data_IF_161205713874
#
_entry.id   IF_161205713874
#
_cell.length_a   1.000
_cell.length_b   1.000
_cell.length_c   1.000
_cell.angle_alpha   90.00
_cell.angle_beta   90.00
_cell.angle_gamma   90.00
#
_symmetry.space_group_name_H-M   'P 1'
#
loop_
_entity.id
_entity.type
_entity.pdbx_description
1 polymer ?
#
# COMPACT_ATOMS: atom_id res chain seq x y z
N UNK A 1 0.19 67.64 27.06
CA UNK A 1 0.34 66.45 27.53
C UNK A 1 0.15 65.46 25.72
N UNK A 2 1.33 64.86 25.28
CA UNK A 2 1.29 64.24 23.99
C UNK A 2 1.79 62.93 24.06
N UNK A 3 0.87 61.98 24.33
CA UNK A 3 0.96 60.27 24.11
C UNK A 3 2.07 59.85 23.52
N UNK A 4 3.43 59.43 23.27
CA UNK A 4 4.27 58.76 22.33
C UNK A 4 3.44 57.60 22.62
N UNK A 5 3.03 56.60 21.93
CA UNK A 5 2.73 55.73 21.55
C UNK A 5 4.01 54.48 21.19
N UNK A 6 4.72 53.79 22.06
CA UNK A 6 5.82 52.86 21.48
C UNK A 6 5.48 51.66 20.93
N UNK A 7 5.39 51.22 19.80
CA UNK A 7 5.26 50.16 19.02
C UNK A 7 6.34 49.13 19.17
N UNK A 8 5.81 48.35 19.99
CA UNK A 8 6.64 46.80 20.40
C UNK A 8 6.58 45.94 18.99
N UNK A 9 7.33 46.31 17.94
CA UNK A 9 7.79 44.74 17.02
C UNK A 9 7.65 43.37 17.85
N UNK A 10 6.97 42.58 18.12
CA UNK A 10 7.62 41.71 18.34
C UNK A 10 8.12 41.09 16.87
N UNK A 11 8.76 40.06 16.87
CA UNK A 11 9.33 39.80 15.89
C UNK A 11 9.20 38.29 16.31
N UNK A 12 7.98 37.97 15.37
CA UNK A 12 7.67 36.32 15.68
C UNK A 12 8.51 35.28 14.89
N UNK A 13 9.77 34.87 15.37
CA UNK A 13 10.60 33.52 14.63
C UNK A 13 9.49 32.51 14.69
N UNK A 14 9.34 32.86 13.04
CA UNK A 14 8.72 31.51 12.31
C UNK A 14 10.03 30.23 12.37
N UNK A 15 10.39 29.27 13.04
CA UNK A 15 10.68 28.27 12.82
C UNK A 15 10.40 27.39 11.61
N UNK A 16 10.71 28.19 10.57
CA UNK A 16 10.94 27.50 9.09
C UNK A 16 12.12 25.93 9.47
N UNK A 17 10.97 24.91 9.96
CA UNK A 17 11.59 23.57 9.45
C UNK A 17 12.13 23.47 8.44
N UNK A 18 13.19 23.32 7.92
CA UNK A 18 13.83 23.03 6.80
C UNK A 18 13.45 21.46 6.58
N UNK A 19 11.84 21.19 5.79
CA UNK A 19 12.15 19.55 5.32
C UNK A 19 13.24 18.95 4.87
N UNK A 20 14.01 18.32 5.64
CA UNK A 20 14.90 17.62 4.92
C UNK A 20 14.66 16.46 4.12
N UNK A 21 14.94 17.00 2.43
CA UNK A 21 14.26 16.46 1.62
C UNK A 21 14.84 14.74 1.70
N UNK A 22 13.45 13.92 1.46
CA UNK A 22 13.14 12.84 1.49
C UNK A 22 14.47 12.03 0.58
N UNK A 23 15.27 11.36 1.15
CA UNK A 23 16.13 10.38 -0.09
C UNK A 23 15.02 9.40 -0.35
N UNK A 24 15.02 9.27 -1.89
CA UNK A 24 14.42 8.13 -2.73
C UNK A 24 15.22 7.34 -2.78
N UNK A 25 14.53 5.71 -3.12
CA UNK A 25 15.17 4.48 -3.16
C UNK A 25 13.96 3.95 -4.44
N UNK A 26 14.77 3.03 -5.83
CA UNK A 26 13.98 2.85 -6.53
C UNK A 26 15.06 1.48 -7.26
N UNK A 27 14.45 1.12 -8.37
CA UNK A 27 15.38 0.01 -8.76
C UNK A 27 16.30 0.09 -9.67
N UNK A 28 16.50 1.49 -9.80
CA UNK A 28 17.84 2.38 -10.17
C UNK A 28 18.45 3.19 -8.90
N UNK A 29 17.90 3.11 -8.34
CA UNK A 29 18.81 4.40 -7.27
C UNK A 29 18.56 3.41 -6.15
N UNK A 30 19.78 2.96 -5.23
CA UNK A 30 19.83 2.49 -4.03
C UNK A 30 19.78 3.32 -3.03
N UNK A 31 20.04 3.35 -1.48
CA UNK A 31 19.83 4.24 -0.40
C UNK A 31 21.23 4.39 -0.54
N UNK A 32 22.04 5.48 0.35
CA UNK A 32 22.85 5.43 0.50
C UNK A 32 23.50 4.72 2.15
N UNK A 33 24.92 4.57 2.37
CA UNK A 33 25.33 4.07 3.36
C UNK A 33 24.64 4.67 4.88
N UNK A 34 24.72 5.89 4.78
CA UNK A 34 24.33 6.90 6.07
C UNK A 34 22.37 6.76 6.73
N UNK A 35 21.87 6.03 5.58
CA UNK A 35 20.45 6.25 5.59
C UNK A 35 20.27 4.61 4.94
N UNK A 36 20.44 3.80 5.18
CA UNK A 36 20.97 2.53 4.00
C UNK A 36 19.88 1.59 3.87
N UNK A 37 18.54 1.76 4.45
CA UNK A 37 16.84 0.97 4.45
C UNK A 37 15.99 1.76 3.60
N UNK A 38 15.90 1.11 2.63
CA UNK A 38 14.45 1.39 1.92
C UNK A 38 13.28 0.57 2.16
N UNK A 39 12.60 1.71 2.83
CA UNK A 39 11.19 1.58 3.60
C UNK A 39 9.99 0.99 1.85
N UNK A 40 8.80 0.40 2.51
CA UNK A 40 8.03 0.16 1.69
C UNK A 40 8.06 1.45 0.55
N UNK A 41 7.79 2.77 1.39
CA UNK A 41 7.05 3.76 0.10
C UNK A 41 8.01 4.37 -0.81
N UNK A 42 9.58 3.50 -0.39
CA UNK A 42 10.76 3.79 -1.50
C UNK A 42 11.27 4.98 -0.71
N UNK A 43 11.39 5.19 0.34
CA UNK A 43 12.04 6.13 1.33
C UNK A 43 13.47 5.71 1.96
N UNK A 44 14.70 6.61 1.96
CA UNK A 44 15.69 5.81 2.74
C UNK A 44 15.58 6.36 4.00
N UNK A 45 16.16 5.23 5.12
CA UNK A 45 16.04 5.93 6.40
C UNK A 45 17.07 4.88 7.59
N UNK A 46 16.80 4.94 8.43
CA UNK A 46 17.33 4.33 9.81
C UNK A 46 16.03 3.90 10.58
N UNK A 47 15.83 2.53 11.41
CA UNK A 47 15.42 2.22 12.85
C UNK A 47 13.59 1.56 11.92
N UNK A 48 13.09 2.32 11.76
CA UNK A 48 12.06 2.07 11.53
C UNK A 48 11.44 1.35 9.82
N UNK A 49 12.52 2.25 9.23
CA UNK A 49 12.66 2.40 7.56
C UNK A 49 13.52 0.90 7.66
N UNK A 50 13.84 0.49 8.23
CA UNK A 50 14.92 -0.89 8.65
C UNK A 50 14.11 -2.08 9.06
N UNK A 51 12.98 -2.04 9.42
CA UNK A 51 12.02 -3.25 10.08
C UNK A 51 11.03 -3.39 8.65
N UNK A 52 10.06 -4.10 8.87
CA UNK A 52 8.84 -4.68 7.98
C UNK A 52 8.54 -3.48 7.03
N UNK A 53 8.65 -4.15 5.93
CA UNK A 53 8.66 -3.12 4.79
C UNK A 53 9.81 -2.64 4.06
N UNK A 54 10.63 -3.16 4.75
CA UNK A 54 12.12 -2.84 3.92
C UNK A 54 12.73 -3.48 3.02
N UNK A 55 13.10 -2.89 1.66
CA UNK A 55 13.17 -3.47 0.53
C UNK A 55 14.64 -3.95 0.21
N UNK A 56 15.45 -4.73 0.49
CA UNK A 56 16.59 -4.97 0.83
C UNK A 56 17.33 -5.25 -0.78
N UNK A 57 16.82 -5.27 -2.12
CA UNK A 57 17.40 -4.88 -3.48
C UNK A 57 17.14 -4.02 -3.84
N UNK A 58 16.89 -2.77 -3.01
CA UNK A 58 16.62 -0.80 -3.12
C UNK A 58 17.81 -0.28 -2.05
N UNK A 59 18.08 -1.23 -1.29
CA UNK A 59 18.71 -0.85 -0.01
C UNK A 59 19.78 -0.82 -0.48
N UNK A 60 21.03 0.12 0.61
CA UNK A 60 22.22 0.21 0.82
C UNK A 60 23.04 -1.33 0.46
N UNK A 61 22.47 -2.28 0.69
CA UNK A 61 23.09 -3.64 0.64
C UNK A 61 21.89 -4.89 1.15
N UNK A 62 21.79 -5.62 0.86
CA UNK A 62 21.20 -6.87 1.30
C UNK A 62 21.15 -6.96 2.96
N UNK A 63 21.54 -6.43 3.79
CA UNK A 63 22.01 -6.40 5.34
C UNK A 63 21.87 -5.42 5.84
N UNK A 64 21.28 -4.40 4.98
CA UNK A 64 20.53 -3.22 5.47
C UNK A 64 19.34 -3.19 6.47
N UNK A 65 18.35 -4.01 5.41
CA UNK A 65 17.18 -4.60 6.49
C UNK A 65 16.93 -5.47 7.47
N UNK A 66 16.45 -5.44 8.60
CA UNK A 66 16.27 -6.35 9.38
C UNK A 66 15.55 -7.57 9.20
N UNK A 67 16.00 -8.28 9.44
CA UNK A 67 15.83 -9.87 9.44
C UNK A 67 14.32 -10.11 9.41
N UNK A 68 13.23 -10.87 8.57
CA UNK A 68 11.77 -10.93 8.92
C UNK A 68 11.69 -12.08 9.53
N UNK A 69 10.61 -11.63 10.98
CA UNK A 69 10.01 -12.59 11.71
C UNK A 69 9.17 -13.58 10.89
N UNK A 70 9.43 -14.89 11.50
CA UNK A 70 8.99 -16.00 10.72
C UNK A 70 7.48 -15.97 10.87
N UNK A 71 6.83 -16.86 10.44
CA UNK A 71 5.43 -17.17 9.92
C UNK A 71 4.80 -17.53 11.49
N UNK A 72 3.98 -17.29 12.28
CA UNK A 72 3.09 -17.99 13.12
C UNK A 72 1.19 -18.28 13.17
N UNK A 73 1.13 -19.45 13.19
CA UNK A 73 -0.29 -19.89 13.10
C UNK A 73 -1.04 -19.39 14.08
N UNK A 74 -2.23 -18.59 14.31
CA UNK A 74 -2.72 -17.78 14.91
C UNK A 74 -4.10 -17.20 15.02
N UNK A 75 -4.97 -17.33 15.74
CA UNK A 75 -6.27 -16.42 15.60
C UNK A 75 -6.21 -15.19 16.23
N UNK A 76 -6.44 -13.90 15.33
CA UNK A 76 -6.34 -12.97 16.27
C UNK A 76 -7.84 -12.19 16.08
N UNK A 77 -7.86 -11.75 17.66
CA UNK A 77 -9.67 -11.50 18.16
C UNK A 77 -9.40 -10.17 18.52
N UNK A 78 -9.40 -9.02 18.71
CA UNK A 78 -9.67 -7.88 18.80
C UNK A 78 -10.77 -7.18 20.36
N UNK A 79 -9.98 -7.72 21.71
CA UNK A 79 -10.60 -7.30 22.77
C UNK A 79 -10.17 -5.39 23.25
N UNK A 80 -9.04 -5.68 22.49
CA UNK A 80 -7.95 -4.38 23.13
C UNK A 80 -7.29 -3.95 21.95
N UNK A 81 -6.33 -3.09 22.29
CA UNK A 81 -4.91 -3.05 21.21
C UNK A 81 -3.90 -3.72 21.83
N UNK A 82 -3.59 -3.67 22.58
CA UNK A 82 -1.96 -4.30 23.50
C UNK A 82 -1.59 -5.03 22.69
N UNK A 83 -1.34 -6.06 21.53
CA UNK A 83 -0.95 -6.54 21.01
C UNK A 83 -0.16 -5.69 19.63
N UNK A 84 -0.81 -4.46 19.91
CA UNK A 84 -0.02 -3.94 18.87
C UNK A 84 0.83 -2.60 19.08
N UNK A 85 1.42 -2.15 18.43
CA UNK A 85 2.87 -1.25 18.86
C UNK A 85 2.59 0.09 17.66
N UNK A 86 2.96 1.28 18.15
CA UNK A 86 2.90 2.50 17.30
C UNK A 86 3.99 2.26 16.49
N UNK A 87 3.91 2.45 14.82
CA UNK A 87 5.01 2.55 14.27
C UNK A 87 6.74 3.28 14.61
N UNK A 88 6.46 4.70 15.39
CA UNK A 88 6.85 5.16 16.16
C UNK A 88 7.72 4.84 17.24
N UNK A 89 7.21 3.72 17.49
CA UNK A 89 7.57 3.48 19.01
C UNK A 89 8.22 1.43 18.86
N UNK A 90 7.65 0.72 17.72
CA UNK A 90 7.96 -0.58 17.26
C UNK A 90 9.38 -0.36 16.85
N UNK A 91 9.83 -1.40 17.46
CA UNK A 91 11.28 -2.08 17.40
C UNK A 91 11.58 -3.01 17.25
N UNK A 92 10.93 -4.32 15.89
CA UNK A 92 10.84 -5.42 15.27
C UNK A 92 10.36 -6.21 16.15
N UNK A 93 10.52 -6.30 17.59
CA UNK A 93 9.98 -7.51 18.22
C UNK A 93 8.35 -8.00 18.30
N UNK A 94 8.25 -9.28 17.32
CA UNK A 94 6.98 -9.30 16.96
C UNK A 94 6.56 -10.54 18.20
N UNK A 95 7.33 -10.83 18.90
CA UNK A 95 6.80 -11.84 20.30
C UNK A 95 5.99 -10.92 20.63
N UNK A 96 6.89 -9.42 21.35
CA UNK A 96 5.61 -8.55 22.13
C UNK A 96 5.07 -7.58 21.92
N UNK A 97 4.53 -7.89 20.45
CA UNK A 97 3.59 -7.34 19.44
C UNK A 97 3.20 -7.64 18.36
N UNK A 98 2.13 -8.71 18.14
CA UNK A 98 2.09 -9.14 17.16
C UNK A 98 1.44 -8.32 15.47
N UNK A 99 1.18 -6.89 15.95
CA UNK A 99 0.71 -6.26 15.08
C UNK A 99 1.26 -4.76 15.16
N UNK A 100 2.17 -3.74 14.30
CA UNK A 100 2.23 -2.56 13.98
C UNK A 100 1.23 -1.62 12.82
N UNK A 101 1.13 -0.30 13.65
CA UNK A 101 0.60 0.57 13.12
C UNK A 101 0.54 2.05 13.05
N UNK A 102 0.12 2.94 11.93
CA UNK A 102 -0.31 4.28 11.51
C UNK A 102 -1.76 4.24 11.73
N UNK A 103 -1.99 5.50 11.98
CA UNK A 103 -3.24 5.94 12.08
C UNK A 103 -4.15 5.68 13.34
N UNK A 104 -5.20 5.81 13.48
CA UNK A 104 -6.26 5.68 14.33
C UNK A 104 -7.32 4.41 14.20
N UNK A 105 -6.73 3.34 14.65
CA UNK A 105 -6.87 2.31 14.72
C UNK A 105 -7.91 1.96 16.18
N UNK A 106 -8.84 1.82 16.33
CA UNK A 106 -9.92 1.18 17.54
C UNK A 106 -10.71 0.11 18.14
N UNK A 107 -11.02 -0.29 18.88
CA UNK A 107 -11.49 -1.61 19.36
C UNK A 107 -12.73 -1.06 19.46
N UNK A 108 -14.33 -1.69 19.05
CA UNK A 108 -15.29 -1.88 19.07
C UNK A 108 -15.94 -3.14 18.83
N UNK A 109 -16.98 -3.04 19.84
CA UNK A 109 -17.65 -4.51 20.52
C UNK A 109 -16.71 -5.60 19.74
N UNK A 110 -15.73 -5.79 20.34
CA UNK A 110 -14.73 -7.03 19.88
C UNK A 110 -14.38 -6.95 18.61
N UNK A 111 -14.08 -5.94 17.75
CA UNK A 111 -13.79 -5.55 16.39
C UNK A 111 -12.64 -5.20 16.09
N UNK A 112 -12.18 -4.86 15.11
CA UNK A 112 -10.79 -3.89 14.95
C UNK A 112 -11.35 -2.70 14.12
N UNK A 113 -11.72 -1.79 14.23
CA UNK A 113 -12.19 -0.77 13.27
C UNK A 113 -10.94 0.45 13.11
N UNK A 114 -10.63 0.25 11.63
CA UNK A 114 -9.82 1.19 10.94
C UNK A 114 -10.28 2.38 10.83
N UNK A 115 -9.84 3.91 11.27
CA UNK A 115 -10.29 4.68 10.69
C UNK A 115 -9.95 6.02 10.54
N UNK A 116 -10.23 6.43 9.33
CA UNK A 116 -9.88 7.51 8.25
C UNK A 116 -10.88 9.09 8.36
N UNK A 117 -10.24 9.62 9.63
CA UNK A 117 -11.17 11.24 9.54
C UNK A 117 -10.79 11.96 8.44
N UNK A 118 -11.24 12.80 8.72
CA UNK A 118 -11.01 14.05 7.23
C UNK A 118 -9.61 14.66 6.91
N UNK A 119 -9.33 14.46 5.95
CA UNK A 119 -7.93 14.70 5.15
C UNK A 119 -6.59 13.84 6.02
N UNK A 120 -7.17 12.61 6.46
CA UNK A 120 -5.98 11.76 7.17
C UNK A 120 -5.38 11.27 5.62
N UNK A 121 -4.45 10.45 6.24
CA UNK A 121 -4.03 9.60 4.99
C UNK A 121 -4.45 8.07 5.61
N UNK A 122 -5.49 8.07 6.37
CA UNK A 122 -6.05 6.72 6.59
C UNK A 122 -5.31 5.71 7.90
N UNK A 123 -5.60 4.28 7.82
CA UNK A 123 -5.04 4.12 8.85
C UNK A 123 -4.50 2.42 8.22
N UNK A 124 -3.21 1.74 8.33
CA UNK A 124 -2.51 1.27 8.33
C UNK A 124 -2.13 0.25 9.49
N UNK A 125 -2.28 -1.22 9.27
CA UNK A 125 -2.05 -2.17 10.88
C UNK A 125 -1.49 -3.40 10.04
N UNK A 126 -0.27 -3.79 10.42
CA UNK A 126 0.52 -4.62 9.72
C UNK A 126 1.03 -5.55 10.56
N UNK A 127 0.87 -7.04 10.30
CA UNK A 127 1.19 -8.10 11.32
C UNK A 127 2.87 -7.99 10.96
N UNK A 128 3.61 -8.30 12.20
CA UNK A 128 5.06 -8.18 12.17
C UNK A 128 5.74 -9.74 12.15
N UNK A 129 4.78 -10.89 11.73
CA UNK A 129 4.91 -12.17 11.32
C UNK A 129 4.54 -12.21 10.05
N UNK A 130 5.49 -12.92 8.72
CA UNK A 130 5.77 -12.94 7.77
C UNK A 130 5.47 -14.41 7.19
N UNK A 131 4.75 -14.35 6.53
CA UNK A 131 3.72 -16.02 5.44
C UNK A 131 4.59 -15.82 4.88
N UNK A 132 5.24 -17.22 4.50
CA UNK A 132 5.80 -17.20 2.74
C UNK A 132 5.37 -18.53 2.51
N UNK A 133 4.44 -19.08 3.14
CA UNK A 133 2.72 -19.88 2.09
C UNK A 133 1.86 -20.29 3.40
N UNK A 134 0.44 -20.29 3.23
CA UNK A 134 -0.65 -20.02 3.77
C UNK A 134 -1.87 -20.13 3.47
N UNK A 135 -3.04 -19.92 4.31
CA UNK A 135 -4.08 -19.90 4.79
C UNK A 135 -4.22 -18.34 5.83
N UNK A 136 -4.77 -17.47 5.02
CA UNK A 136 -5.46 -16.44 5.72
C UNK A 136 -6.89 -16.39 5.74
N UNK A 137 -7.50 -16.08 6.86
CA UNK A 137 -9.20 -15.70 6.69
C UNK A 137 -9.41 -14.72 7.35
N UNK A 138 -9.94 -13.77 7.51
CA UNK A 138 -10.28 -12.71 8.14
C UNK A 138 -12.39 -12.02 8.00
N UNK A 139 -12.72 -12.34 8.83
CA UNK A 139 -14.09 -11.48 9.06
C UNK A 139 -13.79 -10.02 8.54
N UNK A 140 -14.21 -9.51 7.47
CA UNK A 140 -14.68 -7.96 7.34
C UNK A 140 -15.64 -7.55 6.88
N UNK A 141 -15.99 -6.29 7.17
CA UNK A 141 -16.94 -4.71 6.35
C UNK A 141 -16.01 -4.00 6.09
N UNK A 142 -16.40 -3.74 4.46
CA UNK A 142 -15.51 -2.30 3.87
C UNK A 142 -15.93 -1.65 4.53
N UNK A 143 -15.24 -0.41 3.93
CA UNK A 143 -16.01 1.49 3.82
C UNK A 143 -16.58 1.33 2.80
N UNK A 144 -17.33 2.49 2.82
CA UNK A 144 -17.87 3.18 1.61
C UNK A 144 -17.58 4.55 0.99
N UNK A 145 -18.21 4.83 0.08
CA UNK A 145 -18.13 5.79 -0.59
C UNK A 145 -17.02 6.34 -1.70
N UNK A 146 -17.38 7.02 -2.93
CA UNK A 146 -16.03 7.14 -3.85
C UNK A 146 -14.81 7.82 -3.22
N UNK A 147 -13.58 7.32 -3.80
CA UNK A 147 -12.29 7.60 -3.46
C UNK A 147 -11.91 6.58 -2.02
N UNK A 148 -12.99 6.31 -1.14
CA UNK A 148 -12.81 5.32 -0.40
C UNK A 148 -12.20 3.80 -0.64
N UNK A 149 -11.01 3.17 -0.30
CA UNK A 149 -10.47 2.31 -0.02
C UNK A 149 -9.90 1.70 0.91
N UNK A 150 -10.88 0.02 1.13
CA UNK A 150 -10.37 -1.20 2.68
C UNK A 150 -9.38 -1.65 2.09
N UNK A 151 -8.33 -2.18 2.55
CA UNK A 151 -7.87 -3.76 1.74
C UNK A 151 -7.33 -4.31 3.09
N UNK A 152 -7.48 -5.81 2.43
CA UNK A 152 -6.40 -6.84 3.04
C UNK A 152 -5.63 -7.42 2.27
N UNK A 153 -4.35 -7.04 2.74
CA UNK A 153 -3.63 -7.45 1.58
C UNK A 153 -2.36 -8.33 2.13
N UNK A 154 -1.41 -9.33 1.07
CA UNK A 154 -0.63 -10.02 2.00
C UNK A 154 0.83 -8.96 0.70
N UNK A 155 1.79 -8.28 1.73
CA UNK A 155 2.71 -7.77 0.79
C UNK A 155 4.09 -8.38 1.33
N UNK A 156 5.40 -8.31 0.48
CA UNK A 156 6.44 -8.85 0.80
C UNK A 156 7.40 -7.58 0.87
N UNK A 157 8.43 -7.70 1.25
CA UNK A 157 9.58 -6.70 1.33
C UNK A 157 9.99 -6.04 -0.15
N UNK A 158 9.61 -7.44 -1.18
CA UNK A 158 10.26 -6.86 -2.39
C UNK A 158 9.26 -7.34 -2.92
N UNK A 159 7.81 -6.95 -2.70
CA UNK A 159 6.91 -5.97 -3.87
C UNK A 159 6.08 -7.39 -4.23
N UNK A 160 6.34 -8.69 -4.42
CA UNK A 160 5.14 -9.45 -4.12
C UNK A 160 3.96 -9.30 -3.64
N UNK A 161 2.83 -9.10 -3.99
CA UNK A 161 1.25 -8.68 -3.73
C UNK A 161 0.13 -9.64 -3.47
N UNK A 162 -0.34 -9.98 -2.99
CA UNK A 162 -1.66 -10.51 -3.03
C UNK A 162 -3.23 -10.14 -2.39
N UNK A 163 -3.97 -9.39 -2.82
CA UNK A 163 -5.20 -8.50 -2.39
C UNK A 163 -6.52 -9.02 -2.69
N UNK A 164 -7.44 -8.75 -1.09
CA UNK A 164 -8.93 -8.36 -1.33
C UNK A 164 -8.75 -6.73 -1.29
N UNK A 165 -8.54 -5.80 -2.40
CA UNK A 165 -9.18 -4.68 -2.28
C UNK A 165 -11.19 -3.96 -2.60
N UNK A 166 -11.57 -3.49 -1.80
CA UNK A 166 -12.87 -2.88 -1.30
C UNK A 166 -13.02 -1.58 -1.96
N UNK A 167 -13.40 -1.12 -3.38
CA UNK A 167 -13.63 0.47 -3.66
C UNK A 167 -15.00 0.91 -2.97
N UNK A 168 -15.06 1.80 -2.09
CA UNK A 168 -15.94 1.76 -1.37
C UNK A 168 -17.63 2.30 -1.94
N UNK A 169 -17.28 2.64 -3.60
CA UNK A 169 -18.48 2.52 -4.67
C UNK A 169 -19.29 1.59 -5.10
N UNK A 170 -18.38 0.55 -4.81
CA UNK A 170 -18.75 -1.04 -5.10
C UNK A 170 -19.22 -1.67 -4.18
N UNK A 171 -20.25 -1.74 -3.79
CA UNK A 171 -20.26 -2.42 -2.06
C UNK A 171 -20.81 -3.67 -2.22
N UNK A 172 -21.32 -3.92 -3.45
CA UNK A 172 -21.69 -5.92 -4.33
C UNK A 172 -19.94 -6.68 -4.28
N UNK A 173 -18.99 -6.34 -4.73
CA UNK A 173 -17.88 -6.89 -5.48
C UNK A 173 -16.81 -6.31 -4.37
N UNK A 174 -16.04 -7.13 -4.30
CA UNK A 174 -14.44 -7.47 -3.96
C UNK A 174 -13.68 -7.24 -5.31
N UNK A 175 -12.23 -6.56 -5.20
CA UNK A 175 -11.56 -6.88 -5.94
C UNK A 175 -10.16 -7.94 -5.85
N UNK A 176 -9.79 -8.87 -6.46
CA UNK A 176 -8.52 -9.36 -6.21
C UNK A 176 -7.79 -8.91 -7.26
N UNK A 177 -6.18 -9.19 -6.69
CA UNK A 177 -5.18 -8.56 -7.77
C UNK A 177 -4.21 -8.78 -7.19
N UNK A 178 -2.96 -9.26 -7.79
CA UNK A 178 -1.78 -9.81 -7.51
C UNK A 178 -0.93 -9.07 -8.48
N UNK A 179 0.46 -8.41 -7.60
CA UNK A 179 1.69 -8.05 -8.20
C UNK A 179 3.20 -9.10 -7.91
N UNK A 180 3.86 -9.12 -8.88
CA UNK A 180 5.31 -9.76 -8.95
C UNK A 180 6.17 -9.00 -8.70
N UNK A 181 6.56 -8.49 -7.36
CA UNK A 181 7.94 -7.92 -7.38
C UNK A 181 7.88 -6.30 -7.77
N UNK A 182 6.76 -5.64 -7.43
CA UNK A 182 6.26 -4.60 -7.76
C UNK A 182 5.81 -4.14 -9.67
N UNK A 183 6.08 -5.25 -10.19
CA UNK A 183 5.77 -4.65 -11.61
C UNK A 183 4.55 -4.89 -12.04
N UNK A 184 4.21 -3.45 -11.76
CA UNK A 184 2.60 -2.75 -12.49
C UNK A 184 2.16 -3.57 -13.82
N UNK A 185 1.11 -4.34 -13.54
CA UNK A 185 0.82 -4.89 -14.47
C UNK A 185 -1.25 -5.05 -14.28
N UNK A 186 -1.91 -3.82 -14.69
CA UNK A 186 -3.73 -3.29 -14.15
C UNK A 186 -4.30 -4.84 -14.83
N UNK A 187 -3.70 -5.79 -15.73
CA UNK A 187 -4.82 -6.62 -16.23
C UNK A 187 -4.83 -7.92 -15.47
N UNK A 188 -3.87 -8.16 -14.33
CA UNK A 188 -3.67 -9.04 -13.69
C UNK A 188 -5.67 -9.04 -12.28
N UNK A 189 -6.08 -7.84 -12.09
CA UNK A 189 -6.82 -7.46 -11.53
C UNK A 189 -8.36 -8.22 -11.89
N UNK A 190 -9.46 -9.00 -11.00
CA UNK A 190 -10.49 -8.99 -11.18
C UNK A 190 -11.60 -9.08 -10.16
N UNK A 191 -12.80 -8.80 -10.31
CA UNK A 191 -13.49 -8.60 -9.80
C UNK A 191 -14.65 -9.85 -9.16
N UNK A 192 -14.99 -10.05 -7.51
CA UNK A 192 -15.68 -11.21 -6.97
C UNK A 192 -16.68 -10.42 -6.76
N UNK A 193 -18.17 -11.26 -6.76
CA UNK A 193 -19.35 -10.82 -6.16
C UNK A 193 -19.06 -11.57 -4.37
N UNK A 194 -19.23 -10.43 -3.96
CA UNK A 194 -19.38 -10.56 -2.54
C UNK A 194 -20.86 -11.60 -1.78
N UNK A 195 -21.99 -11.10 -2.67
CA UNK A 195 -23.50 -11.73 -2.51
C UNK A 195 -24.62 -10.90 -1.71
N UNK A 196 -23.58 -10.25 -0.69
CA UNK A 196 -24.82 -8.95 -0.22
C UNK A 196 -23.43 -7.69 -0.03
N UNK A 197 -24.05 -6.52 0.92
CA UNK A 197 -23.31 -5.52 0.77
C UNK A 197 -21.79 -5.60 1.74
N UNK A 198 -20.99 -5.24 1.35
CA UNK A 198 -19.54 -5.43 1.03
C UNK A 198 -19.25 -4.65 3.27
N UNK A 199 -20.29 -3.65 2.90
CA UNK A 199 -20.00 -2.32 4.03
C UNK A 199 -21.21 -2.87 5.16
N UNK A 200 -22.26 -3.48 4.81
CA UNK A 200 -23.38 -3.75 5.87
C UNK A 200 -23.38 -4.90 6.23
N UNK A 201 -22.66 -6.09 5.94
CA UNK A 201 -23.09 -7.36 6.13
C UNK A 201 -21.56 -7.93 6.19
N UNK A 202 -20.90 -8.70 7.35
CA UNK A 202 -19.71 -9.30 7.59
C UNK A 202 -19.50 -10.50 6.46
N UNK A 203 -18.53 -10.50 5.97
CA UNK A 203 -18.29 -11.73 5.19
C UNK A 203 -16.71 -12.11 5.32
N UNK A 204 -16.75 -13.44 5.04
CA UNK A 204 -15.18 -13.65 5.08
C UNK A 204 -14.44 -14.30 3.98
N UNK A 205 -13.36 -13.21 4.27
CA UNK A 205 -12.20 -13.37 2.41
C UNK A 205 -11.08 -14.47 3.38
N UNK A 206 -10.83 -15.49 2.17
CA UNK A 206 -10.00 -16.22 2.52
C UNK A 206 -8.67 -16.12 1.83
N UNK A 207 -7.47 -16.14 1.50
CA UNK A 207 -6.15 -16.12 0.61
C UNK A 207 -5.87 -17.89 0.98
N UNK A 208 -6.01 -18.80 0.19
CA UNK A 208 -4.74 -19.76 0.18
C UNK A 208 -3.63 -19.90 -0.86
N UNK A 209 -2.78 -19.52 -0.08
CA UNK A 209 -1.57 -19.33 -0.98
C UNK A 209 -0.39 -20.54 -0.99
N UNK A 210 -0.19 -21.24 -1.92
CA UNK A 210 0.72 -22.43 -1.59
C UNK A 210 1.42 -21.96 -3.18
N UNK A 211 2.68 -22.85 -3.49
CA UNK A 211 3.86 -22.77 -4.27
C UNK A 211 3.24 -23.30 -5.70
N UNK A 212 2.19 -23.44 -5.65
CA UNK A 212 1.70 -23.78 -7.61
C UNK A 212 0.18 -23.20 -7.26
N UNK A 213 -0.53 -22.52 -6.21
CA UNK A 213 -1.61 -21.77 -6.42
C UNK A 213 -2.19 -20.69 -5.72
N UNK A 214 -2.67 -19.58 -5.96
CA UNK A 214 -3.41 -18.81 -5.08
C UNK A 214 -4.72 -18.97 -5.33
N UNK A 215 -5.54 -18.66 -4.09
CA UNK A 215 -6.70 -19.20 -3.84
C UNK A 215 -7.72 -17.86 -3.49
N UNK A 216 -8.37 -17.04 -3.71
CA UNK A 216 -9.06 -16.42 -3.28
C UNK A 216 -11.33 -16.90 -3.57
N UNK A 217 -11.13 -16.95 -1.58
CA UNK A 217 -12.38 -17.13 -1.67
C UNK A 217 -13.36 -15.94 -0.65
N UNK A 218 -14.94 -16.22 -1.32
CA UNK A 218 -15.48 -15.54 -0.38
C UNK A 218 -16.67 -16.12 0.12
N UNK A 219 -17.05 -16.21 1.42
CA UNK A 219 -17.97 -17.42 2.13
C UNK A 219 -17.40 -18.99 2.15
N UNK A 220 -16.53 -19.04 1.81
CA UNK A 220 -16.04 -20.53 1.74
C UNK A 220 -16.30 -20.73 0.13
N UNK A 221 -17.00 -19.88 -0.84
CA UNK A 221 -17.16 -20.42 -2.09
C UNK A 221 -15.83 -19.74 -3.23
N UNK A 222 -15.15 -20.28 -3.47
CA UNK A 222 -14.13 -19.98 -4.61
C UNK A 222 -14.55 -19.10 -5.33
N UNK A 223 -13.63 -18.06 -5.62
CA UNK A 223 -13.72 -16.58 -6.75
C UNK A 223 -12.89 -16.68 -7.76
N UNK A 224 -11.61 -16.86 -7.50
CA UNK A 224 -10.71 -16.61 -8.40
C UNK A 224 -9.54 -17.86 -7.90
N UNK A 225 -8.80 -18.54 -8.99
CA UNK A 225 -7.32 -19.14 -8.86
C UNK A 225 -6.50 -19.00 -9.56
N UNK A 226 -5.50 -18.56 -9.15
CA UNK A 226 -4.38 -18.03 -9.69
C UNK A 226 -3.42 -19.41 -10.15
N UNK A 227 -2.94 -20.20 -11.42
CA UNK A 227 -1.83 -20.91 -10.57
C UNK A 227 -0.62 -20.45 -11.22
N UNK A 228 0.01 -20.75 -10.72
CA UNK A 228 2.13 -20.50 -11.16
C UNK A 228 2.45 -20.56 -12.75
N UNK A 229 1.83 -21.38 -13.28
CA UNK A 229 1.94 -21.66 -14.50
C UNK A 229 1.25 -20.52 -15.71
N UNK A 230 0.04 -20.15 -14.99
CA UNK A 230 -0.31 -19.03 -15.61
C UNK A 230 -0.03 -17.51 -15.34
N UNK A 231 1.38 -17.46 -14.74
CA UNK A 231 1.95 -16.39 -14.72
C UNK A 231 3.49 -16.43 -15.51
N UNK A 232 3.58 -17.67 -16.57
CA UNK A 232 4.77 -17.16 -17.27
C UNK A 232 5.45 -16.34 -18.20
N UNK A 233 6.13 -15.76 -17.82
CA UNK A 233 6.70 -14.25 -18.81
C UNK A 233 7.08 -15.19 -19.53
N UNK A 234 6.76 -14.95 -20.71
CA UNK A 234 8.04 -15.59 -22.38
C UNK A 234 9.38 -14.85 -22.67
N UNK A 235 9.05 -13.36 -22.41
CA UNK A 235 10.70 -13.03 -22.85
C UNK A 235 10.96 -13.00 -21.85
N UNK A 236 10.75 -13.03 -20.08
CA UNK A 236 11.60 -12.79 -18.91
C UNK A 236 12.09 -14.26 -18.26
N UNK A 237 11.74 -15.25 -19.21
CA UNK A 237 11.40 -16.84 -19.11
C UNK A 237 11.48 -17.30 -17.64
N UNK A 238 10.50 -16.84 -16.76
CA UNK A 238 10.33 -16.86 -15.69
C UNK A 238 9.12 -16.68 -15.11
N UNK A 239 8.23 -17.26 -14.66
CA UNK A 239 6.81 -17.22 -13.57
C UNK A 239 6.98 -15.97 -12.59
N UNK A 240 6.25 -15.12 -12.75
CA UNK A 240 5.82 -14.09 -12.46
C UNK A 240 4.79 -14.14 -11.19
N UNK A 241 4.81 -15.21 -10.61
CA UNK A 241 3.99 -15.58 -8.91
C UNK A 241 4.39 -15.11 -7.95
N UNK A 242 3.61 -14.67 -7.13
CA UNK A 242 4.01 -14.26 -5.64
C UNK A 242 4.18 -15.26 -4.68
N UNK A 243 6.02 -15.08 -4.81
CA UNK A 243 6.71 -16.77 -3.91
C UNK A 243 7.62 -16.19 -2.72
N UNK A 244 7.18 -14.79 -2.32
CA UNK A 244 7.80 -14.55 -1.07
C UNK A 244 7.55 -14.25 0.24
N UNK A 245 8.30 -14.26 1.69
CA UNK A 245 7.69 -13.90 2.32
C UNK A 245 6.76 -12.65 2.46
N UNK A 246 5.85 -12.54 2.89
CA UNK A 246 5.08 -11.80 3.22
C UNK A 246 4.14 -11.40 4.34
N UNK A 247 3.73 -10.09 4.33
CA UNK A 247 3.39 -9.61 5.68
C UNK A 247 1.47 -9.56 5.62
N UNK A 248 0.69 -9.50 6.44
CA UNK A 248 -0.72 -9.17 6.33
C UNK A 248 -0.52 -7.81 6.83
N UNK A 249 -1.72 -7.02 5.73
CA UNK A 249 -1.90 -5.37 5.79
C UNK A 249 -3.03 -5.26 5.55
N UNK A 250 -3.73 -4.50 6.99
CA UNK A 250 -5.19 -4.56 6.63
C UNK A 250 -5.03 -2.33 6.97
N UNK A 251 -5.77 -2.22 5.69
CA UNK A 251 -5.94 -0.81 6.02
C UNK A 251 -7.43 -0.42 5.41
N UNK A 252 -7.70 1.19 5.62
CA UNK A 252 -8.43 1.91 4.92
C UNK A 252 -7.44 3.36 4.55
N UNK A 253 -7.89 3.56 3.67
CA UNK A 253 -6.95 4.99 3.14
C UNK A 253 -7.86 5.20 1.45
N UNK A 254 -7.29 7.23 1.34
CA UNK A 254 -8.44 7.81 1.34
C UNK A 254 -7.29 7.85 -0.70
N UNK A 255 -8.02 6.67 -1.64
CA UNK A 255 -7.40 6.58 -2.91
C UNK A 255 -7.86 7.47 -3.49
N UNK A 256 -8.77 7.95 -3.17
CA UNK A 256 -9.29 9.38 -4.32
C UNK A 256 -8.80 10.80 -4.04
N UNK A 257 -7.69 10.70 -2.97
CA UNK A 257 -7.17 11.94 -2.73
C UNK A 257 -6.77 12.85 -3.88
N UNK A 258 -7.25 13.89 -3.88
CA UNK A 258 -6.32 14.85 -4.80
C UNK A 258 -4.69 14.59 -5.25
N UNK A 259 -4.17 14.35 -4.15
CA UNK A 259 -2.62 14.58 -4.44
C UNK A 259 -2.26 13.05 -5.42
N UNK A 260 -2.99 11.76 -5.06
CA UNK A 260 -3.14 10.78 -5.72
C UNK A 260 -2.60 10.81 -7.33
N UNK A 261 -2.86 9.95 -8.06
CA UNK A 261 -2.53 9.31 -9.65
C UNK A 261 -3.72 9.52 -9.83
N UNK A 262 -4.42 10.44 -11.08
CA UNK A 262 -5.45 10.27 -11.71
C UNK A 262 -6.23 9.35 -11.83
N UNK A 263 -5.12 7.64 -12.37
CA UNK A 263 -5.99 6.81 -12.56
C UNK A 263 -6.05 6.02 -11.06
N UNK A 264 -5.33 5.80 -10.35
CA UNK A 264 -6.28 5.41 -8.61
C UNK A 264 -7.31 6.47 -8.19
N UNK A 265 -7.15 7.84 -8.72
CA UNK A 265 -8.37 8.38 -8.34
C UNK A 265 -9.87 8.22 -9.01
N UNK A 266 -9.50 7.49 -10.50
CA UNK A 266 -10.62 6.65 -11.21
C UNK A 266 -10.89 5.83 -11.10
N UNK A 267 -10.12 4.73 -11.11
CA UNK A 267 -10.52 3.81 -10.35
C UNK A 267 -11.12 3.41 -9.11
N UNK A 268 -10.88 4.16 -7.94
CA UNK A 268 -11.67 4.42 -6.48
C UNK A 268 -12.72 4.72 -6.94
N UNK A 269 -13.48 5.17 -8.32
CA UNK A 269 -14.75 6.12 -8.55
C UNK A 269 -14.90 7.23 -8.35
N UNK A 270 -13.56 8.14 -8.16
CA UNK A 270 -13.60 9.70 -7.93
C UNK A 270 -12.77 10.00 -6.84
N UNK A 271 -13.37 11.63 -6.60
CA UNK A 271 -12.52 12.15 -5.96
C UNK A 271 -13.42 11.35 -4.24
N UNK A 272 -12.84 11.69 -3.00
CA UNK A 272 -13.62 11.31 -1.67
C UNK A 272 -14.76 12.67 -1.09
N UNK A 273 -15.58 12.01 -1.01
CA UNK A 273 -16.82 13.29 -0.18
C UNK A 273 -16.78 13.27 1.15
N UNK A 274 -15.94 14.49 0.95
CA UNK A 274 -15.40 14.93 3.00
C UNK A 274 -16.42 15.07 3.50
N UNK A 275 -17.61 15.37 3.22
CA UNK A 275 -19.04 15.45 3.51
C UNK A 275 -20.03 14.98 3.63
N UNK A 276 -19.80 13.46 3.12
CA UNK A 276 -20.56 12.11 3.21
C UNK A 276 -21.09 12.18 4.74
N UNK A 277 -22.07 11.13 5.10
CA UNK A 277 -22.72 10.99 5.94
C UNK A 277 -22.02 10.46 7.45
N UNK A 278 -20.95 9.79 7.01
CA UNK A 278 -20.65 8.83 7.28
C UNK A 278 -19.31 9.97 8.65
N UNK A 279 -18.77 10.86 7.62
CA UNK A 279 -17.72 12.48 8.27
C UNK A 279 -18.64 13.02 9.04
N UNK A 280 -19.88 13.46 8.89
CA UNK A 280 -20.89 14.55 9.54
C UNK A 280 -21.46 13.77 11.11
N UNK A 281 -21.47 12.43 11.09
CA UNK A 281 -22.15 11.78 11.97
C UNK A 281 -20.70 11.44 13.09
N UNK A 282 -20.03 10.47 12.46
CA UNK A 282 -18.91 9.87 12.91
C UNK A 282 -17.58 10.40 12.85
N UNK A 283 -17.50 11.45 11.83
CA UNK A 283 -16.25 12.30 11.93
C UNK A 283 -14.83 11.78 11.47
N UNK A 284 -15.56 10.26 10.57
CA UNK A 284 -14.55 9.17 9.66
C UNK A 284 -15.09 8.39 8.81
N UNK A 285 -14.41 8.28 7.89
CA UNK A 285 -14.35 6.64 7.18
C UNK A 285 -13.84 5.74 8.09
N UNK A 286 -14.74 4.31 7.81
CA UNK A 286 -14.28 3.12 8.60
C UNK A 286 -14.57 1.72 8.01
N UNK A 287 -13.63 1.17 8.18
CA UNK A 287 -13.70 -0.23 7.91
C UNK A 287 -13.31 -0.97 8.66
N UNK A 288 -13.98 -2.15 9.33
CA UNK A 288 -14.07 -3.03 10.52
C UNK A 288 -13.73 -4.25 9.80
N UNK A 289 -12.80 -4.85 11.10
CA UNK A 289 -12.13 -6.58 10.82
C UNK A 289 -12.50 -7.17 12.28
N UNK A 290 -13.51 -8.46 11.62
CA UNK A 290 -13.74 -9.30 12.54
C UNK A 290 -12.49 -10.17 12.98
N UNK A 291 -12.71 -11.39 13.76
CA UNK A 291 -11.55 -12.44 13.94
C UNK A 291 -10.83 -12.78 12.54
N UNK A 292 -9.33 -12.69 12.40
CA UNK A 292 -9.07 -13.03 11.60
C UNK A 292 -8.20 -14.30 11.93
N UNK A 293 -7.88 -15.32 10.83
CA UNK A 293 -7.14 -16.55 10.87
C UNK A 293 -6.25 -16.49 10.27
N UNK A 294 -4.54 -17.25 10.83
CA UNK A 294 -3.63 -17.13 9.88
C UNK A 294 -3.26 -18.80 10.08
N UNK A 295 -3.04 -19.31 8.95
CA UNK A 295 -2.27 -21.01 9.30
C UNK A 295 -1.31 -21.05 8.32
N UNK A 296 -0.13 -21.19 8.82
CA UNK A 296 1.06 -21.37 8.09
C UNK A 296 1.79 -22.41 7.55
N UNK A 297 2.07 -22.13 6.04
CA UNK A 297 2.66 -23.78 5.63
C UNK A 297 3.79 -23.71 5.72
N UNK A 298 4.31 -25.06 5.18
CA UNK A 298 5.80 -25.37 5.47
C UNK A 298 6.42 -24.67 4.29
N UNK A 299 7.72 -23.71 5.04
CA UNK A 299 8.64 -22.75 3.39
C UNK A 299 8.75 -24.00 3.00
N UNK A 300 9.53 -23.48 1.29
CA UNK A 300 10.16 -24.89 0.77
C UNK A 300 10.94 -25.85 0.77
N UNK A 301 11.50 -26.68 0.60
CA UNK A 301 12.01 -27.65 1.31
C UNK A 301 14.09 -27.31 1.34
N UNK A 302 14.06 -26.62 0.43
CA UNK A 302 15.88 -25.97 0.07
C UNK A 302 15.65 -24.55 1.14
N UNK A 303 14.58 -23.93 2.38
CA UNK A 303 15.20 -22.59 2.83
C UNK A 303 15.78 -22.84 3.51
N UNK A 304 16.54 -23.88 4.24
CA UNK A 304 17.24 -24.32 5.63
C UNK A 304 16.93 -24.41 6.66
N UNK A 305 16.89 -24.77 7.79
CA UNK A 305 16.41 -25.13 9.09
C UNK A 305 16.65 -23.98 9.94
N UNK A 306 16.84 -22.41 9.86
CA UNK A 306 16.16 -21.23 10.67
C UNK A 306 15.32 -21.53 11.43
N UNK A 307 14.94 -20.64 12.26
CA UNK A 307 13.58 -20.77 13.61
C UNK A 307 13.36 -19.50 13.66
N UNK A 308 13.93 -18.86 13.73
CA UNK A 308 13.55 -17.21 13.82
C UNK A 308 13.40 -15.89 12.99
N UNK A 309 13.84 -16.07 11.97
CA UNK A 309 13.75 -15.55 10.51
C UNK A 309 13.88 -15.38 9.30
N UNK A 310 13.13 -15.19 8.32
CA UNK A 310 13.41 -15.03 7.04
C UNK A 310 14.43 -14.04 6.49
N UNK A 311 15.43 -13.83 5.21
CA UNK A 311 16.12 -13.21 5.04
C UNK A 311 16.49 -13.53 3.65
N UNK A 312 17.16 -12.36 2.65
CA UNK A 312 16.97 -12.91 1.69
C UNK A 312 18.45 -12.68 1.09
N UNK A 313 18.88 -14.12 0.34
CA UNK A 313 20.41 -13.77 0.26
C UNK A 313 20.63 -14.04 -1.08
N UNK A 314 19.98 -12.80 -1.67
CA UNK A 314 20.46 -12.43 -3.05
C UNK A 314 19.38 -11.68 -4.01
N UNK A 315 19.67 -10.86 -4.58
CA UNK A 315 19.10 -9.54 -5.15
C UNK A 315 18.08 -9.75 -5.82
N UNK A 316 17.95 -11.05 -6.58
CA UNK A 316 16.64 -11.42 -7.30
C UNK A 316 15.06 -11.45 -6.88
N UNK A 317 15.64 -11.59 -6.08
CA UNK A 317 14.16 -11.64 -5.35
C UNK A 317 13.36 -12.72 -5.65
N UNK A 318 13.96 -13.96 -6.00
CA UNK A 318 13.12 -14.87 -6.28
C UNK A 318 12.97 -16.15 -4.97
N UNK A 319 11.79 -16.71 -4.95
CA UNK A 319 11.57 -18.01 -4.00
C UNK A 319 12.80 -18.64 -3.42
N UNK A 320 14.16 -18.51 -3.90
CA UNK A 320 15.26 -19.70 -4.01
C UNK A 320 15.93 -18.63 -3.10
N UNK A 321 16.14 -17.60 -3.10
CA UNK A 321 16.78 -16.91 -2.88
C UNK A 321 16.27 -16.07 -0.87
N UNK A 322 14.99 -16.29 -0.34
CA UNK A 322 14.81 -16.54 0.78
C UNK A 322 15.60 -17.50 1.25
N UNK A 323 16.09 -17.72 2.94
CA UNK A 323 16.45 -18.77 3.51
C UNK A 323 16.06 -18.39 5.05
N UNK A 324 15.35 -19.11 5.91
CA UNK A 324 15.18 -19.60 7.52
C UNK A 324 16.39 -19.23 7.36
N UNK A 325 16.71 -18.22 8.76
CA UNK A 325 17.56 -18.29 9.46
C UNK A 325 17.47 -18.02 10.90
N UNK A 326 18.58 -17.65 11.90
CA UNK A 326 18.17 -17.07 13.34
C UNK A 326 18.78 -15.42 13.69
N UNK A 327 18.45 -14.94 12.74
CA UNK A 327 19.13 -13.33 12.61
C UNK A 327 18.00 -13.18 13.34
N UNK A 328 19.08 -11.99 14.52
CA UNK A 328 17.85 -10.91 15.04
C UNK A 328 16.37 -10.07 14.11
N UNK A 329 15.37 -10.05 14.67
CA UNK A 329 14.67 -9.21 14.45
C UNK A 329 14.23 -8.08 15.05
N UNK A 330 14.97 -7.50 16.37
CA UNK A 330 15.13 -6.75 16.64
C UNK A 330 15.82 -5.76 16.89
N UNK A 331 15.73 -4.31 16.63
CA UNK A 331 16.60 -2.83 16.55
C UNK A 331 16.61 -2.53 18.04
N UNK A 332 17.67 -2.27 18.87
CA UNK A 332 18.32 -1.64 20.12
C UNK A 332 17.37 -0.27 20.20
N UNK A 333 17.78 0.30 18.87
CA UNK A 333 16.99 1.99 19.16
C UNK A 333 16.21 2.40 17.31
N UNK A 334 16.09 3.57 16.84
CA UNK A 334 15.41 4.14 16.01
C UNK A 334 16.64 4.46 15.18
N UNK A 335 17.76 4.85 15.46
CA UNK A 335 18.92 5.03 14.85
C UNK A 335 19.64 4.10 14.09
N UNK A 336 19.24 2.50 14.71
CA UNK A 336 19.79 1.34 14.33
C UNK A 336 19.33 0.95 13.13
N UNK A 337 19.81 -0.11 12.46
CA UNK A 337 19.79 -0.72 11.19
C UNK A 337 20.04 -2.22 11.39
N UNK A 338 19.96 -2.97 10.52
CA UNK A 338 20.24 -4.43 9.99
C UNK A 338 21.84 -4.48 9.66
N UNK A 339 22.93 -3.13 9.85
CA UNK A 339 24.50 -3.21 9.60
C UNK A 339 25.27 -2.95 11.16
N UNK A 340 23.87 -2.44 11.76
CA UNK A 340 24.19 -1.94 13.56
C UNK A 340 22.79 -2.28 13.84
N UNK A 341 22.36 -3.48 14.37
CA UNK A 341 21.07 -3.46 14.97
C UNK A 341 21.55 -3.20 16.62
N UNK A 342 22.29 -2.99 17.87
CA UNK A 342 22.83 -2.83 18.76
C UNK A 342 23.10 -1.33 19.02
N UNK A 343 23.11 -0.13 17.91
CA UNK A 343 23.38 1.08 17.94
C UNK A 343 22.14 1.95 18.85
N UNK A 344 22.74 2.63 20.22
CA UNK A 344 21.92 3.45 20.80
C UNK A 344 21.63 2.14 21.76
N UNK A 345 21.87 0.81 21.97
CA UNK A 345 21.41 0.46 22.94
C UNK A 345 21.91 1.08 24.30
N UNK A 346 21.49 0.85 25.60
CA UNK A 346 21.85 1.71 26.82
C UNK A 346 22.49 0.96 27.67
N UNK A 347 23.61 0.68 27.09
CA UNK A 347 24.83 0.13 28.65
C UNK A 347 24.71 1.08 29.44
N UNK A 348 24.28 0.50 30.73
CA UNK A 348 24.72 1.21 31.82
C UNK A 348 26.17 1.97 32.29
N UNK A 349 26.42 3.42 31.18
CA UNK A 349 27.20 4.14 31.64
C UNK A 349 27.38 5.32 30.67
N UNK A 350 27.17 6.26 30.98
CA UNK A 350 27.57 7.62 30.41
C UNK A 350 28.35 8.07 29.38
N UNK A 351 27.25 8.73 28.26
CA UNK A 351 27.65 9.65 28.19
C UNK A 351 26.68 10.23 27.01
N UNK A 352 25.98 11.21 27.16
CA UNK A 352 25.11 11.95 26.35
C UNK A 352 25.56 12.85 24.82
N UNK A 353 26.11 11.62 24.11
CA UNK A 353 26.49 12.27 22.48
C UNK A 353 25.03 12.61 22.05
N UNK A 354 24.42 14.00 22.13
CA UNK A 354 23.11 13.92 21.22
C UNK A 354 23.29 13.84 20.17
N UNK A 355 23.02 12.72 19.33
CA UNK A 355 23.09 12.82 17.87
C UNK A 355 21.53 13.16 17.58
N UNK A 356 21.41 14.47 16.80
CA UNK A 356 20.44 14.28 16.53
C UNK A 356 20.03 14.02 15.31
N UNK A 357 19.57 12.39 15.56
CA UNK A 357 19.20 11.41 14.33
C UNK A 357 18.17 11.74 13.95
N UNK A 358 17.50 12.37 13.02
CA UNK A 358 16.22 12.37 12.87
C UNK A 358 15.45 11.18 12.52
N UNK A 359 15.02 10.65 13.84
CA UNK A 359 14.32 9.57 13.98
C UNK A 359 12.56 9.51 13.64
N UNK A 360 12.83 9.43 12.22
CA UNK A 360 11.54 9.69 11.52
C UNK A 360 11.04 8.30 11.32
N UNK A 361 10.18 8.09 10.82
CA UNK A 361 9.24 6.67 10.57
C UNK A 361 8.84 6.91 8.93
N UNK A 362 8.89 5.98 7.92
CA UNK A 362 8.26 5.88 6.77
C UNK A 362 7.07 6.83 7.00
N UNK A 363 6.75 7.70 5.85
CA UNK A 363 5.10 8.12 6.05
C UNK A 363 4.29 7.51 5.01
N UNK A 364 3.33 6.97 5.98
CA UNK A 364 1.97 6.27 5.48
C UNK A 364 1.62 7.15 4.57
N UNK A 365 1.53 7.04 3.02
CA UNK A 365 0.96 8.01 2.19
C UNK A 365 -0.39 7.20 1.15
N UNK A 366 -0.91 6.48 2.17
CA UNK A 366 -2.34 5.88 2.17
C UNK A 366 -2.63 4.77 1.83
N UNK A 367 -1.83 3.76 3.53
CA UNK A 367 -2.38 2.54 3.20
C UNK A 367 -1.54 1.53 2.64
N UNK A 368 -1.80 0.49 2.43
CA UNK A 368 -0.44 -0.37 1.73
C UNK A 368 -0.82 -0.39 -0.34
N UNK A 369 -2.50 -0.01 -0.38
CA UNK A 369 -2.53 0.18 -2.13
C UNK A 369 -2.15 1.28 -2.68
N UNK A 370 -1.05 2.46 -2.00
CA UNK A 370 -0.76 3.64 -2.48
C UNK A 370 0.84 2.99 -3.01
N UNK A 371 1.45 1.64 -2.77
CA UNK A 371 2.78 1.47 -3.27
C UNK A 371 3.16 1.80 -4.36
N UNK A 372 4.45 2.39 -4.59
CA UNK A 372 4.43 3.46 -5.63
C UNK A 372 5.74 2.64 -7.00
N UNK A 373 4.79 1.90 -7.55
CA UNK A 373 5.63 2.22 -9.18
C UNK A 373 5.03 3.12 -9.91
N UNK A 374 4.78 4.31 -9.40
CA UNK A 374 4.06 6.10 -9.81
C UNK A 374 5.52 6.48 -10.34
N UNK A 375 6.63 6.02 -11.62
CA UNK A 375 7.55 7.02 -11.96
C UNK A 375 7.02 8.24 -12.25
N UNK A 376 7.09 9.74 -11.12
CA UNK A 376 6.82 10.70 -11.46
C UNK A 376 7.34 10.90 -12.89
N UNK A 377 6.91 11.75 -13.74
CA UNK A 377 7.21 12.07 -14.49
C UNK A 377 7.74 13.60 -14.39
N UNK A 378 8.80 13.83 -14.78
CA UNK A 378 9.32 15.23 -13.89
C UNK A 378 8.28 16.42 -14.65
N UNK A 379 7.71 17.04 -13.66
CA UNK A 379 7.60 18.26 -13.47
C UNK A 379 8.41 19.48 -13.52
N UNK A 380 9.06 19.93 -14.44
CA UNK A 380 9.88 21.15 -14.58
C UNK A 380 8.81 22.21 -14.10
N UNK A 381 8.95 22.37 -13.02
CA UNK A 381 8.97 23.73 -12.42
C UNK A 381 9.21 24.58 -12.66
N UNK A 382 8.82 25.15 -14.41
CA UNK A 382 9.54 26.76 -14.63
C UNK A 382 8.64 27.81 -14.20
N UNK A 383 9.21 28.46 -13.12
CA UNK A 383 9.13 29.90 -12.49
C UNK A 383 8.63 30.60 -13.93
N UNK A 384 7.47 31.56 -13.88
CA UNK A 384 7.81 33.01 -14.30
C UNK A 384 6.40 33.84 -14.06
N UNK A 385 7.06 34.62 -13.37
CA UNK A 385 5.93 35.50 -12.56
C UNK A 385 5.17 36.48 -13.55
N UNK A 386 3.96 36.53 -12.86
CA UNK A 386 3.07 37.85 -13.00
C UNK A 386 3.34 39.28 -14.10
N UNK A 387 1.95 39.58 -14.99
CA UNK A 387 1.57 40.44 -14.95
C UNK A 387 0.34 40.58 -15.39
N UNK A 388 -0.20 41.63 -14.77
CA UNK A 388 -1.78 41.73 -14.75
C UNK A 388 -2.34 42.89 -16.05
N UNK A 389 -3.60 42.60 -16.61
CA UNK A 389 -4.52 43.49 -16.78
C UNK A 389 -5.86 43.21 -17.71
N UNK A 390 -6.76 43.70 -17.14
CA UNK A 390 -7.68 44.04 -18.24
C UNK A 390 -9.21 42.84 -18.74
N UNK A 391 -10.49 43.74 -18.15
CA UNK A 391 -11.48 43.40 -18.00
C UNK A 391 -12.17 43.18 -19.78
N UNK A 392 -13.19 42.21 -20.09
CA UNK A 392 -14.06 42.50 -21.44
C UNK A 392 -15.32 41.49 -21.35
N UNK A 393 -16.17 41.87 -20.84
CA UNK A 393 -17.63 41.21 -20.93
C UNK A 393 -18.17 40.49 -22.47
N UNK A 394 -18.48 39.73 -22.41
CA UNK A 394 -20.10 39.61 -23.44
C UNK A 394 -20.30 38.19 -24.09
N UNK A 395 -21.77 37.94 -23.50
CA UNK A 395 -22.45 36.81 -23.29
C UNK A 395 -23.01 37.12 -24.81
N UNK A 396 -23.44 35.43 -24.78
CA UNK A 396 -24.86 35.44 -25.51
C UNK A 396 -25.36 33.47 -25.50
N UNK A 397 -26.51 33.39 -25.58
CA UNK A 397 -27.81 32.90 -25.05
C UNK A 397 -28.29 31.86 -26.37
N UNK A 398 -28.82 30.37 -26.23
CA UNK A 398 -29.70 29.39 -26.56
C UNK A 398 -30.46 29.85 -27.93
N UNK A 399 -30.55 28.48 -28.30
CA UNK A 399 -31.59 28.54 -29.80
C UNK A 399 -31.68 27.39 -30.24
N UNK A 400 -32.98 26.44 -29.48
CA UNK A 400 -33.68 25.13 -30.26
C UNK A 400 -34.11 25.21 -31.85
N UNK A 401 -34.42 23.99 -32.00
CA UNK A 401 -35.61 23.65 -32.91
C UNK A 401 -35.02 22.37 -33.75
N UNK A 402 -35.40 21.04 -34.13
CA UNK A 402 -36.38 20.32 -34.53
C UNK A 402 -36.64 20.17 -35.78
N UNK A 403 -37.46 18.56 -36.10
CA UNK A 403 -38.16 18.33 -37.01
C UNK A 403 -37.30 17.25 -38.10
N UNK A 404 -37.66 15.80 -37.33
CA UNK A 404 -38.74 14.98 -38.60
C UNK A 404 -38.35 13.93 -39.57
N UNK A 405 -38.11 12.91 -39.73
CA UNK A 405 -39.13 12.20 -40.49
C UNK A 405 -38.37 10.68 -41.03
N UNK A 406 -39.64 9.88 -40.73
CA UNK A 406 -39.13 8.88 -41.63
C UNK A 406 -38.27 7.32 -42.42
N UNK A 407 -38.73 6.56 -42.37
CA UNK A 407 -39.50 5.48 -42.17
C UNK A 407 -38.76 3.70 -42.69
N UNK A 408 -39.14 2.79 -42.59
CA UNK A 408 -39.17 1.39 -42.85
C UNK A 408 -38.80 1.04 -43.69
N UNK A 409 -38.11 -0.19 -43.54
CA UNK A 409 -38.70 -1.81 -44.08
C UNK A 409 -37.92 -3.14 -43.56
N UNK A 410 -39.04 -4.08 -43.29
CA UNK A 410 -38.60 -5.63 -43.72
C UNK A 410 -37.31 -6.12 -43.20
N UNK A 411 -37.65 -7.43 -42.89
CA UNK A 411 -37.46 -9.19 -42.81
C UNK A 411 -36.13 -9.75 -41.69
N UNK A 412 -36.89 -10.82 -41.02
CA UNK A 412 -36.08 -12.09 -41.52
C UNK A 412 -35.53 -12.65 -39.87
N UNK A 413 -35.64 -13.55 -38.94
CA UNK A 413 -35.00 -14.56 -38.34
C UNK A 413 -34.38 -15.38 -39.24
N UNK A 414 -32.15 -15.66 -38.66
CA UNK A 414 -32.26 -17.12 -38.07
C UNK A 414 -30.67 -17.10 -37.42
N UNK A 415 -30.66 -17.53 -36.56
CA UNK A 415 -30.13 -18.25 -36.06
C UNK A 415 -28.00 -18.00 -36.70
N UNK A 416 -27.10 -17.41 -35.92
CA UNK A 416 -25.92 -18.13 -35.42
C UNK A 416 -25.32 -17.69 -34.25
N UNK A 417 -24.70 -18.16 -33.42
CA UNK A 417 -23.71 -17.84 -32.07
C UNK A 417 -22.78 -17.25 -32.67
N UNK A 418 -22.59 -15.91 -31.65
CA UNK A 418 -21.40 -14.78 -32.26
C UNK A 418 -20.86 -14.44 -30.80
N UNK A 419 -19.59 -14.63 -29.94
CA UNK A 419 -19.31 -14.41 -28.81
C UNK A 419 -19.37 -12.35 -29.51
N UNK A 420 -19.83 -11.87 -27.87
CA UNK A 420 -19.47 -10.45 -28.03
C UNK A 420 -18.39 -9.70 -27.21
N UNK A 421 -17.18 -10.14 -27.73
CA UNK A 421 -16.13 -8.95 -26.98
C UNK A 421 -16.17 -8.12 -27.91
N UNK A 422 -16.01 -6.66 -27.30
CA UNK A 422 -16.03 -5.78 -26.86
C UNK A 422 -14.95 -4.81 -26.18
N UNK A 423 -13.62 -4.53 -26.46
CA UNK A 423 -12.94 -3.81 -26.04
C UNK A 423 -12.75 -2.40 -25.94
N UNK A 424 -12.18 -1.82 -25.65
CA UNK A 424 -11.89 -0.33 -25.28
C UNK A 424 -10.01 -0.36 -25.51
N UNK A 425 -9.93 0.11 -26.39
CA UNK A 425 -8.70 0.46 -26.99
C UNK A 425 -7.90 1.65 -26.14
N UNK A 426 -6.56 1.62 -25.61
CA UNK A 426 -5.43 3.14 -25.71
C UNK A 426 -4.13 2.41 -25.54
N UNK A 427 -3.96 2.65 -26.65
CA UNK A 427 -2.05 1.99 -26.71
C UNK A 427 -1.72 3.78 -26.70
N UNK A 428 -0.45 3.77 -25.95
CA UNK A 428 0.26 4.83 -26.19
C UNK A 428 1.57 4.14 -26.44
N UNK A 429 2.22 4.87 -27.38
CA UNK A 429 3.55 4.30 -28.45
C UNK A 429 4.85 5.22 -27.87
N UNK A 430 5.67 4.49 -27.30
CA UNK A 430 7.13 5.47 -27.09
C UNK A 430 7.46 4.95 -28.27
N UNK A 431 8.27 5.67 -29.43
CA UNK A 431 9.25 5.50 -29.89
C UNK A 431 10.44 5.96 -29.65
N UNK A 432 11.34 4.90 -29.67
CA UNK A 432 13.03 4.92 -29.45
C UNK A 432 12.98 5.59 -31.11
N UNK A 433 13.88 6.52 -30.87
CA UNK A 433 14.93 7.13 -32.15
C UNK A 433 16.16 6.65 -31.61
N UNK A 434 16.85 5.69 -32.28
CA UNK A 434 18.06 5.41 -32.13
C UNK A 434 18.69 6.16 -33.49
N UNK A 435 19.69 7.43 -33.52
CA UNK A 435 20.87 7.65 -34.22
C UNK A 435 22.55 7.02 -34.36
N UNK A 436 21.94 6.09 -35.71
CA UNK A 436 23.53 5.53 -35.76
C UNK A 436 23.73 6.13 -37.54
N UNK A 437 24.53 7.44 -38.00
CA UNK A 437 25.05 7.63 -38.88
C UNK A 437 25.95 6.46 -39.83
N UNK A 438 25.43 5.24 -40.74
CA UNK A 438 26.25 5.56 -41.71
C UNK A 438 25.36 4.00 -43.03
#
# INVERSE_FOLDING_TARGET
>A
MVRIVSSLLLASLASTFAWADTIKCDANNQCPEKYPCCSQYGECGTGAYCLGGCDPMQSFSLDSCMAEPICKSKTYKWDNLDSAALNTKYLGNASASDWVYSGFPKVEDGNLILTMPKNSVGTLFANNHYVWYGKIKGKVKSSRGKGVVSAFILLSDVKDEIDFEFVGYDLDNVQTNYYWQGVLDYNNGGKAPAGSSTFDDWHEYEIDWKPDAITWSVDGNVKRTLTRESTWNETAKRYQFPQTPSRMQLSLWPAGQASNAEGTIEWAGGEIDWDSEDIKDKGYYYASFGEITVECYDPPSNSGDGKKSYILTNKDGLEGSFKLSNNDTVLASLGATGLDPDLGASSSSSSSSSASTNNSVPENRGGSGNEPGATSSNSTSSSSGSSSSGSSDSGFSQGSNDDSNNSNNSNGAASANERVMKGSFFAVLVAVVVLVTL
#
